data_IF_781409897629
#
_entry.id   IF_781409897629
#
_cell.length_a   1.000
_cell.length_b   1.000
_cell.length_c   1.000
_cell.angle_alpha   90.00
_cell.angle_beta   90.00
_cell.angle_gamma   90.00
#
_symmetry.space_group_name_H-M   'P 1'
#
loop_
_entity.id
_entity.type
_entity.pdbx_description
1 polymer ?
#
# COMPACT_ATOMS: atom_id res chain seq x y z
N UNK A 1 0.14 7.91 -0.87
CA UNK A 1 0.04 6.65 -1.91
C UNK A 1 -1.00 5.85 -1.21
N UNK A 2 0.19 4.72 -1.09
CA UNK A 2 -0.73 3.18 -0.07
C UNK A 2 -1.92 3.28 0.21
N UNK A 3 -2.31 4.34 1.14
CA UNK A 3 -3.85 4.58 1.52
C UNK A 3 -5.03 4.46 0.58
N UNK A 4 -4.62 5.26 -0.08
CA UNK A 4 -5.81 5.94 -1.68
C UNK A 4 -5.02 4.50 -2.49
N UNK A 5 -4.18 3.78 -2.41
CA UNK A 5 -4.26 2.65 -3.21
C UNK A 5 -4.87 1.35 -2.57
N UNK A 6 -6.10 1.16 -1.92
CA UNK A 6 -6.36 0.60 -1.51
C UNK A 6 -5.57 -0.68 -0.33
N UNK A 7 -4.72 0.35 0.50
CA UNK A 7 -3.58 -0.13 1.32
C UNK A 7 -2.46 -1.17 0.40
N UNK A 8 -2.17 -0.66 -0.68
CA UNK A 8 -1.05 -1.95 -1.77
C UNK A 8 0.46 -1.78 -0.76
N UNK A 9 0.75 -2.91 -0.61
CA UNK A 9 2.09 -2.84 -0.18
C UNK A 9 3.57 -2.28 -0.72
N UNK A 10 4.56 -1.87 0.34
CA UNK A 10 5.11 -1.28 -0.39
C UNK A 10 6.04 -2.07 -1.36
N UNK A 11 6.05 -3.43 -0.97
CA UNK A 11 6.68 -4.33 -2.25
C UNK A 11 5.82 -4.71 -3.56
N UNK A 12 5.03 -4.15 -3.73
CA UNK A 12 3.89 -4.62 -4.19
C UNK A 12 4.30 -2.70 -5.24
N UNK A 13 3.76 -2.05 -4.29
CA UNK A 13 4.24 -0.88 -5.47
C UNK A 13 5.78 -0.48 -5.83
N UNK A 14 6.78 -1.09 -5.18
CA UNK A 14 8.04 -1.19 -5.74
C UNK A 14 8.12 -1.71 -7.30
N UNK A 15 6.88 -3.00 -7.14
CA UNK A 15 6.86 -3.17 -9.09
C UNK A 15 6.17 -2.92 -9.77
N UNK A 16 5.48 -1.23 -9.47
CA UNK A 16 4.23 -1.13 -10.78
C UNK A 16 5.18 -0.73 -11.25
N UNK A 17 4.81 -1.07 -12.89
CA UNK A 17 5.33 -0.50 -13.94
C UNK A 17 4.10 0.04 -14.92
N UNK A 18 4.77 1.11 -15.70
CA UNK A 18 3.42 1.54 -16.75
C UNK A 18 2.69 0.74 -17.45
N UNK A 19 3.07 -0.69 -17.34
CA UNK A 19 2.50 -1.48 -18.03
C UNK A 19 0.82 -2.22 -16.79
N UNK A 20 0.93 -1.66 -15.95
CA UNK A 20 0.38 -1.83 -15.11
C UNK A 20 -1.03 -1.07 -15.26
N UNK A 21 -0.60 0.11 -15.58
CA UNK A 21 -2.14 1.55 -15.73
C UNK A 21 -3.02 0.80 -17.25
N UNK A 22 -4.07 0.54 -17.24
CA UNK A 22 -4.93 -0.38 -17.99
C UNK A 22 -5.85 0.56 -18.12
N UNK A 23 -6.23 1.37 -19.54
CA UNK A 23 -7.46 2.04 -19.50
C UNK A 23 -8.68 0.98 -19.70
N UNK A 24 -10.08 0.95 -19.22
CA UNK A 24 -11.27 0.38 -19.48
C UNK A 24 -12.35 1.13 -18.87
N UNK A 25 -13.71 0.91 -19.52
CA UNK A 25 -15.24 1.32 -18.52
C UNK A 25 -14.69 3.25 -18.65
N UNK A 26 -14.01 3.68 -19.33
CA UNK A 26 -13.97 5.11 -18.92
C UNK A 26 -13.37 5.91 -18.68
N UNK A 27 -11.87 4.79 -17.68
CA UNK A 27 -11.28 5.46 -16.72
C UNK A 27 -10.07 4.71 -16.97
N UNK A 28 -8.70 5.16 -15.96
CA UNK A 28 -7.58 4.33 -16.43
C UNK A 28 -7.74 3.31 -14.63
N UNK A 29 -6.92 2.70 -14.98
CA UNK A 29 -6.76 1.48 -13.49
C UNK A 29 -5.08 0.86 -13.30
N UNK A 30 -4.77 0.90 -12.25
CA UNK A 30 -4.14 0.33 -11.61
C UNK A 30 -3.92 -1.13 -11.37
N UNK A 31 -3.43 -2.30 -12.53
CA UNK A 31 -3.80 -3.46 -12.02
C UNK A 31 -2.54 -4.26 -11.68
N UNK A 32 -2.58 -5.25 -10.94
CA UNK A 32 -1.83 -5.95 -10.33
C UNK A 32 -2.07 -7.26 -9.56
N UNK A 33 -1.13 -7.84 -9.83
CA UNK A 33 -0.84 -9.13 -8.57
C UNK A 33 -0.44 -9.07 -7.59
N UNK A 34 -0.75 -9.39 -6.35
CA UNK A 34 0.56 -9.16 -5.12
C UNK A 34 1.67 -10.26 -5.72
N UNK A 35 2.70 -9.44 -5.36
CA UNK A 35 4.45 -9.92 -5.63
C UNK A 35 4.29 -11.10 -5.13
N UNK A 36 3.65 -11.46 -3.67
CA UNK A 36 3.93 -12.65 -2.84
C UNK A 36 3.37 -14.04 -3.14
N UNK A 37 2.15 -13.71 -3.97
CA UNK A 37 1.40 -14.95 -4.06
C UNK A 37 1.01 -14.77 -5.70
N UNK A 38 1.54 -14.03 -7.14
CA UNK A 38 1.16 -14.11 -8.11
C UNK A 38 1.80 -15.46 -8.94
N UNK A 39 2.17 -16.04 -8.29
CA UNK A 39 2.59 -17.33 -9.34
C UNK A 39 1.44 -18.49 -8.40
N UNK A 40 0.55 -18.11 -7.77
CA UNK A 40 -0.47 -19.67 -7.24
C UNK A 40 -0.97 -19.21 -8.34
N UNK A 41 -2.49 -20.51 -8.67
CA UNK A 41 -2.92 -20.49 -9.19
C UNK A 41 -4.50 -19.92 -8.80
N UNK A 42 -5.38 -19.25 -9.40
CA UNK A 42 -6.38 -18.95 -9.09
C UNK A 42 -6.53 -17.52 -8.42
N UNK A 43 -5.00 -17.00 -8.75
CA UNK A 43 -5.21 -15.43 -7.93
C UNK A 43 -5.68 -14.43 -9.04
N UNK A 44 -6.89 -14.15 -8.58
CA UNK A 44 -7.33 -12.67 -9.32
C UNK A 44 -6.03 -11.08 -9.16
N UNK A 45 -6.31 -10.69 -10.26
CA UNK A 45 -5.54 -8.92 -10.10
C UNK A 45 -6.69 -8.43 -9.34
N UNK A 46 -5.79 -7.18 -8.62
CA UNK A 46 -6.73 -6.26 -7.89
C UNK A 46 -6.79 -5.30 -8.88
N UNK A 47 -7.88 -4.27 -9.10
CA UNK A 47 -7.93 -3.52 -9.89
C UNK A 47 -8.46 -2.33 -9.21
N UNK A 48 -7.05 -1.24 -9.33
CA UNK A 48 -7.43 0.21 -8.24
C UNK A 48 -7.68 1.37 -9.47
N UNK A 49 -9.36 1.64 -9.18
CA UNK A 49 -9.39 3.01 -10.46
C UNK A 49 -8.37 4.18 -9.84
N UNK A 50 -7.80 4.50 -10.75
CA UNK A 50 -6.76 5.84 -10.23
C UNK A 50 -8.16 6.81 -10.43
N UNK A 51 -7.81 7.82 -9.32
CA UNK A 51 -8.60 8.76 -8.66
C UNK A 51 -7.79 10.23 -9.29
N UNK A 52 -8.72 11.34 -8.66
CA UNK A 52 -7.55 12.62 -8.97
C UNK A 52 -6.31 12.45 -7.87
N UNK A 53 -6.59 12.01 -6.87
CA UNK A 53 -6.23 11.90 -5.80
C UNK A 53 -4.79 11.25 -5.83
N UNK A 54 -5.15 9.91 -6.48
CA UNK A 54 -3.75 9.48 -6.59
C UNK A 54 -2.91 10.08 -7.73
N UNK A 55 -3.76 10.23 -9.15
CA UNK A 55 -2.62 10.97 -9.91
C UNK A 55 -1.76 12.18 -9.38
N UNK A 56 -2.46 12.95 -8.63
CA UNK A 56 -1.37 14.23 -7.69
C UNK A 56 -0.69 13.60 -7.27
N UNK A 57 -0.68 12.34 -6.33
CA UNK A 57 0.35 11.84 -5.70
C UNK A 57 1.51 10.86 -6.55
N UNK A 58 0.90 10.54 -7.33
CA UNK A 58 1.81 10.15 -8.22
C UNK A 58 2.93 11.37 -8.83
N UNK A 59 2.52 12.33 -9.62
CA UNK A 59 2.94 13.45 -9.92
C UNK A 59 3.63 13.67 -8.89
N UNK A 60 3.25 14.37 -7.77
CA UNK A 60 4.24 14.92 -6.68
C UNK A 60 5.23 13.91 -6.38
N UNK A 61 5.26 12.13 -6.50
CA UNK A 61 6.06 12.05 -6.48
C UNK A 61 7.40 11.66 -7.04
N UNK A 62 6.87 11.86 -8.43
CA UNK A 62 7.90 12.02 -9.74
C UNK A 62 9.07 13.59 -9.63
N UNK A 63 7.55 14.50 -9.60
CA UNK A 63 8.90 15.95 -8.61
C UNK A 63 9.60 15.75 -7.83
N UNK A 64 9.83 14.76 -7.00
CA UNK A 64 10.41 15.01 -5.59
C UNK A 64 11.51 13.71 -5.78
N UNK A 65 11.52 13.07 -6.97
CA UNK A 65 12.02 11.73 -7.33
C UNK A 65 11.59 11.74 -8.47
N UNK A 66 12.47 11.52 -9.10
CA UNK A 66 12.60 10.66 -10.70
C UNK A 66 12.29 9.20 -10.94
N UNK A 67 11.57 8.63 -11.94
CA UNK A 67 11.22 7.21 -11.81
C UNK A 67 12.44 6.87 -12.91
N UNK A 68 12.58 5.76 -13.10
CA UNK A 68 13.73 4.70 -13.71
C UNK A 68 12.92 3.81 -13.88
N UNK A 69 13.76 3.31 -15.47
CA UNK A 69 12.71 2.43 -16.50
C UNK A 69 11.37 2.49 -16.47
N UNK A 70 10.57 1.65 -16.17
CA UNK A 70 9.14 2.12 -16.55
C UNK A 70 8.15 2.09 -15.32
N UNK A 71 8.98 2.21 -14.24
CA UNK A 71 8.66 1.88 -13.15
C UNK A 71 7.18 3.28 -12.63
N UNK A 72 6.39 2.97 -11.87
CA UNK A 72 5.47 4.49 -11.99
C UNK A 72 5.83 5.06 -10.33
N UNK A 73 6.34 4.43 -9.71
CA UNK A 73 6.68 4.98 -8.40
C UNK A 73 8.00 4.81 -7.76
N UNK A 74 8.19 6.09 -7.29
CA UNK A 74 10.12 6.33 -7.41
C UNK A 74 10.70 5.78 -6.30
N UNK A 75 10.08 4.17 -6.20
CA UNK A 75 11.36 3.28 -4.80
C UNK A 75 12.78 2.71 -5.42
N UNK A 76 12.74 2.51 -6.49
CA UNK A 76 13.78 1.47 -7.49
C UNK A 76 13.95 3.20 -7.92
N UNK A 77 15.50 3.07 -7.33
CA UNK A 77 16.28 4.48 -7.98
C UNK A 77 17.74 3.85 -8.79
N UNK A 78 17.72 3.02 -9.12
CA UNK A 78 19.06 2.13 -10.46
C UNK A 78 18.61 1.84 -11.13
N UNK A 79 19.01 2.62 -12.19
CA UNK A 79 18.09 1.78 -13.57
C UNK A 79 18.83 0.32 -14.10
N UNK A 80 18.05 -0.21 -15.34
CA UNK A 80 18.88 -1.76 -15.41
C UNK A 80 18.79 -2.72 -14.27
N UNK A 81 18.28 -2.64 -13.21
CA UNK A 81 18.16 -3.45 -11.87
C UNK A 81 16.92 -4.60 -12.39
N UNK A 82 17.18 -5.76 -12.44
CA UNK A 82 16.53 -7.07 -12.81
C UNK A 82 16.69 -8.24 -11.83
N UNK A 83 15.81 -9.18 -11.71
CA UNK A 83 15.86 -10.60 -10.83
C UNK A 83 16.04 -10.11 -9.47
N UNK A 84 17.50 -11.31 -8.94
CA UNK A 84 17.89 -11.07 -7.42
C UNK A 84 18.67 -9.01 -7.08
N UNK A 85 19.10 -8.63 -8.38
CA UNK A 85 19.48 -7.16 -7.91
C UNK A 85 18.70 -6.44 -7.70
N UNK A 86 17.11 -6.29 -8.58
CA UNK A 86 16.09 -6.01 -8.08
C UNK A 86 15.68 -5.99 -6.77
N UNK A 87 15.20 -7.19 -6.70
CA UNK A 87 14.48 -7.48 -5.55
C UNK A 87 15.54 -7.06 -4.30
N UNK A 88 16.89 -7.14 -4.13
CA UNK A 88 17.56 -6.59 -3.16
C UNK A 88 17.51 -5.88 -2.67
N UNK A 89 17.70 -4.78 -4.13
CA UNK A 89 17.41 -2.97 -3.80
C UNK A 89 16.08 -2.94 -2.82
N UNK A 90 14.69 -3.22 -3.37
CA UNK A 90 13.73 -3.01 -3.09
C UNK A 90 13.34 -3.37 -1.05
N UNK A 91 13.97 -4.61 -1.30
CA UNK A 91 14.28 -5.07 0.22
C UNK A 91 15.23 -4.08 1.14
N UNK A 92 16.46 -3.46 0.67
CA UNK A 92 17.24 -2.57 1.19
C UNK A 92 16.43 -0.81 1.52
N UNK A 93 15.82 -0.50 0.48
CA UNK A 93 14.33 0.62 0.47
C UNK A 93 13.42 0.35 1.53
N UNK A 94 12.48 -0.86 1.28
CA UNK A 94 11.84 -1.21 2.43
C UNK A 94 12.37 -0.93 3.78
N UNK A 95 13.55 -1.75 4.20
CA UNK A 95 13.71 -1.24 5.44
C UNK A 95 14.26 0.45 5.60
N UNK A 96 14.51 0.95 4.85
CA UNK A 96 15.25 2.26 5.03
C UNK A 96 14.24 3.28 5.09
N UNK A 97 13.19 2.70 4.30
CA UNK A 97 11.43 3.61 4.68
C UNK A 97 11.52 3.40 5.93
N UNK A 98 11.02 2.26 6.16
CA UNK A 98 10.70 1.46 7.83
C UNK A 98 11.69 2.82 8.73
N UNK A 99 13.34 2.77 8.89
CA UNK A 99 13.95 3.10 9.55
C UNK A 99 13.60 4.69 9.75
N UNK A 100 13.52 5.01 8.20
CA UNK A 100 12.35 6.64 8.22
C UNK A 100 11.52 7.06 9.15
N UNK A 101 10.59 5.99 8.84
CA UNK A 101 9.27 6.18 9.37
C UNK A 101 9.12 6.44 11.01
N UNK A 102 10.42 5.27 11.60
CA UNK A 102 10.79 5.05 12.82
C UNK A 102 11.01 6.26 13.62
N UNK A 103 12.19 7.16 13.06
CA UNK A 103 12.98 8.50 13.32
C UNK A 103 11.73 9.58 13.03
N UNK A 104 10.70 9.27 12.50
CA UNK A 104 9.79 10.48 12.16
C UNK A 104 8.52 10.34 13.51
N UNK A 105 8.43 8.77 13.75
CA UNK A 105 7.21 8.88 15.25
C UNK A 105 8.48 9.31 16.08
N UNK A 106 9.26 9.33 16.51
CA UNK A 106 10.26 9.68 17.36
C UNK A 106 10.17 11.34 17.56
N UNK A 107 10.36 12.35 16.09
CA UNK A 107 10.67 13.76 16.34
C UNK A 107 9.14 14.31 16.65
N UNK A 108 8.05 13.20 16.18
CA UNK A 108 6.43 13.74 16.06
C UNK A 108 5.64 13.03 17.79
N UNK A 109 6.69 12.64 18.57
CA UNK A 109 6.29 11.63 19.71
C UNK A 109 4.95 10.92 19.87
N UNK A 110 5.26 10.48 18.84
CA UNK A 110 4.20 9.17 18.40
C UNK A 110 4.97 8.24 19.41
N UNK A 111 4.21 7.50 20.13
CA UNK A 111 4.80 6.68 21.54
C UNK A 111 3.59 5.47 21.62
N UNK A 112 2.20 5.32 21.05
CA UNK A 112 1.40 4.66 21.41
C UNK A 112 1.06 3.55 19.87
N UNK A 113 1.97 4.06 19.30
CA UNK A 113 1.94 2.98 17.74
C UNK A 113 3.53 2.68 17.04
N UNK A 114 3.60 1.56 16.66
CA UNK A 114 4.63 1.83 15.61
C UNK A 114 4.36 2.21 14.71
N UNK A 115 5.30 3.32 13.65
CA UNK A 115 5.02 3.54 12.61
C UNK A 115 5.35 2.81 11.41
N UNK A 116 5.17 2.13 10.89
CA UNK A 116 5.58 1.60 9.78
C UNK A 116 4.93 1.31 8.44
N UNK A 117 4.86 0.98 7.21
CA UNK A 117 4.73 1.27 5.97
C UNK A 117 3.52 -0.14 6.11
N UNK A 118 2.76 -0.68 7.00
CA UNK A 118 1.73 -1.06 7.20
C UNK A 118 0.78 -0.50 7.66
N UNK A 119 0.96 0.84 8.36
CA UNK A 119 -0.18 1.60 9.21
C UNK A 119 -1.31 2.35 8.22
N UNK A 120 -0.52 2.23 7.25
CA UNK A 120 -1.80 2.97 5.76
C UNK A 120 -2.52 2.10 5.57
N UNK A 121 -2.21 0.78 5.26
CA UNK A 121 -3.46 -0.40 4.67
C UNK A 121 -3.82 -0.95 6.27
N UNK A 122 -3.32 -1.04 7.04
CA UNK A 122 -4.55 -0.94 8.37
C UNK A 122 -5.80 -0.40 8.76
N UNK A 123 -4.84 0.81 8.82
CA UNK A 123 -6.17 1.95 8.75
C UNK A 123 -7.34 2.22 7.46
N UNK A 124 -6.81 1.90 5.98
CA UNK A 124 -7.41 1.47 5.23
C UNK A 124 -8.42 0.68 5.43
N UNK A 125 -8.10 -0.89 5.98
CA UNK A 125 -9.01 -2.14 6.16
C UNK A 125 -9.65 -1.99 6.90
N UNK A 126 -9.37 -1.53 8.20
CA UNK A 126 -10.33 -0.67 9.35
C UNK A 126 -11.39 0.39 9.05
N UNK A 127 -11.21 1.33 8.09
CA UNK A 127 -11.92 2.30 7.66
C UNK A 127 -13.08 1.51 7.19
N UNK A 128 -13.13 0.82 5.60
CA UNK A 128 -13.92 -0.43 4.99
C UNK A 128 -14.43 -1.51 6.10
N UNK A 129 -13.92 -1.93 7.02
CA UNK A 129 -14.48 -3.21 7.57
C UNK A 129 -16.17 -2.49 8.41
N UNK A 130 -15.84 -1.14 8.59
CA UNK A 130 -17.52 -0.21 9.34
C UNK A 130 -18.65 -0.51 8.09
N UNK A 131 -17.73 -1.22 6.98
CA UNK A 131 -18.88 -0.72 5.90
C UNK A 131 -19.16 -1.77 5.09
N UNK A 132 -18.29 -2.50 4.76
CA UNK A 132 -18.25 -4.09 4.29
C UNK A 132 -17.12 -5.08 4.30
N UNK A 133 -17.09 -6.29 5.24
CA UNK A 133 -16.31 -7.09 5.28
C UNK A 133 -15.51 -7.69 4.05
N UNK A 134 -16.36 -7.93 3.43
CA UNK A 134 -16.10 -8.67 2.17
C UNK A 134 -15.24 -7.83 1.15
N UNK A 135 -15.83 -6.56 0.80
CA UNK A 135 -15.02 -5.37 0.13
C UNK A 135 -13.23 -5.57 0.27
N UNK A 136 -13.50 -5.46 2.08
CA UNK A 136 -11.68 -5.38 2.32
C UNK A 136 -11.15 -6.57 1.92
N UNK A 137 -11.44 -8.11 2.17
CA UNK A 137 -11.01 -8.83 1.11
C UNK A 137 -10.80 -8.79 -0.03
N UNK A 138 -11.38 -8.26 -0.98
CA UNK A 138 -11.11 -8.49 -2.38
C UNK A 138 -9.89 -7.11 -2.75
N UNK A 139 -10.22 -5.94 -1.94
CA UNK A 139 -9.32 -4.87 -1.80
C UNK A 139 -8.04 -5.15 -1.55
N UNK A 140 -8.05 -5.77 0.04
CA UNK A 140 -6.67 -6.53 0.13
C UNK A 140 -6.10 -7.49 -0.90
N UNK A 141 -6.62 -7.95 -1.16
CA UNK A 141 -5.98 -9.57 -2.42
C UNK A 141 -5.80 -10.57 -1.41
N UNK A 142 -6.70 -10.95 -0.36
CA UNK A 142 -6.51 -11.56 0.49
C UNK A 142 -7.38 -12.80 -0.42
N UNK A 143 -6.75 -14.57 -0.39
CA UNK A 143 -7.54 -15.46 -1.00
C UNK A 143 -8.55 -15.92 -0.41
N UNK A 144 -8.74 -15.57 0.81
CA UNK A 144 -9.98 -16.15 1.52
C UNK A 144 -10.51 -15.30 2.52
N UNK A 145 -12.00 -15.48 3.29
CA UNK A 145 -12.32 -14.59 4.08
C UNK A 145 -11.40 -14.51 5.85
N UNK A 146 -11.15 -16.62 6.32
CA UNK A 146 -10.42 -16.20 7.02
C UNK A 146 -9.34 -15.45 7.42
N UNK A 147 -8.48 -15.41 6.14
CA UNK A 147 -7.28 -14.68 6.53
C UNK A 147 -7.71 -13.37 6.66
N UNK A 148 -8.82 -12.85 6.17
CA UNK A 148 -9.16 -11.50 6.14
C UNK A 148 -9.90 -11.39 7.47
N UNK A 149 -10.34 -12.01 8.11
CA UNK A 149 -10.44 -12.22 9.64
C UNK A 149 -9.69 -12.31 10.93
N UNK A 150 -9.25 -13.23 10.21
CA UNK A 150 -7.82 -13.00 11.15
C UNK A 150 -6.84 -11.71 11.11
N UNK A 151 -6.88 -11.06 10.07
CA UNK A 151 -6.26 -9.95 10.08
C UNK A 151 -6.96 -8.89 10.89
N UNK A 152 -7.87 -8.95 10.27
CA UNK A 152 -8.94 -8.05 11.25
C UNK A 152 -8.76 -7.84 13.03
N UNK A 153 -9.26 -9.28 13.14
CA UNK A 153 -9.69 -9.44 14.54
C UNK A 153 -7.61 -9.46 14.94
N UNK A 154 -7.04 -9.12 14.38
CA UNK A 154 -5.29 -8.99 14.88
C UNK A 154 -5.50 -7.51 15.62
N UNK A 155 -6.49 -6.67 14.76
CA UNK A 155 -6.28 -4.98 15.59
C UNK A 155 -6.77 -5.21 17.07
N UNK A 156 -6.26 -4.37 17.92
CA UNK A 156 -6.97 -4.13 19.09
C UNK A 156 -7.53 -3.31 19.24
N UNK A 157 -9.21 -3.30 19.04
CA UNK A 157 -9.74 -2.68 18.69
C UNK A 157 -9.98 -1.32 19.66
N UNK A 158 -9.33 -1.03 20.88
CA UNK A 158 -9.38 -0.08 21.93
C UNK A 158 -8.45 1.04 21.70
N UNK A 159 -7.18 0.30 20.85
CA UNK A 159 -6.21 1.83 20.84
C UNK A 159 -6.96 2.73 19.54
N UNK A 160 -8.07 2.27 18.60
CA UNK A 160 -8.46 2.51 17.40
C UNK A 160 -10.06 3.33 18.05
N UNK A 161 -10.60 2.79 18.78
CA UNK A 161 -11.66 3.77 19.62
C UNK A 161 -11.28 5.15 20.00
N UNK A 162 -10.06 5.23 20.62
CA UNK A 162 -9.24 6.35 21.51
C UNK A 162 -9.17 7.31 20.29
N UNK A 163 -8.08 6.30 19.30
CA UNK A 163 -7.68 7.87 17.87
C UNK A 163 -8.81 8.33 17.20
N UNK A 164 -9.97 7.22 17.35
CA UNK A 164 -11.60 7.83 16.76
C UNK A 164 -12.14 8.77 17.55
N UNK A 165 -12.13 8.79 18.67
CA UNK A 165 -12.48 10.04 19.67
C UNK A 165 -11.62 11.25 18.99
N UNK A 166 -10.66 11.06 19.01
CA UNK A 166 -9.91 12.85 18.44
C UNK A 166 -10.60 12.89 17.26
N UNK A 167 -10.98 12.35 15.99
CA UNK A 167 -11.63 12.76 15.24
C UNK A 167 -12.79 13.76 14.96
N UNK A 168 -13.64 13.02 16.09
CA UNK A 168 -15.26 13.36 16.47
C UNK A 168 -15.60 14.73 17.61
N UNK A 169 -13.97 15.15 18.55
CA UNK A 169 -13.47 16.11 19.08
C UNK A 169 -12.91 17.33 18.57
N UNK A 170 -13.32 17.64 17.36
CA UNK A 170 -13.02 18.41 16.21
C UNK A 170 -13.94 19.39 15.64
#
# INVERSE_FOLDING_TARGET
>A
LSFYCYGISFIDMAYLTRSNIVKFNGGEYIVYKRHKIQHQKGVKPIKIKITKEIERLLDSLKESSPTVDDFIVPIVSISGYTGEKLYNHIRYRYKKYNDYLAELAKELQITDMKLTTYVSRHTMAMMLQRNDVSRVQEMLGHADMKTTNTYLDSFDTTVIDEAAKVLYDM
#
